data_IF_398982288200
#
_entry.id   IF_398982288200
#
_cell.length_a   1.000
_cell.length_b   1.000
_cell.length_c   1.000
_cell.angle_alpha   90.00
_cell.angle_beta   90.00
_cell.angle_gamma   90.00
#
_symmetry.space_group_name_H-M   'P 1'
#
loop_
_entity.id
_entity.type
_entity.pdbx_description
1 polymer ?
#
# COMPACT_ATOMS: atom_id res chain seq x y z
N UNK A 1 -20.02 1.24 -7.55
CA UNK A 1 -20.19 0.55 -5.81
C UNK A 1 -21.37 1.05 -5.66
N UNK A 2 -22.27 0.12 -5.13
CA UNK A 2 -23.55 0.65 -4.22
C UNK A 2 -23.50 0.51 -3.30
N UNK A 3 -22.54 1.00 -2.29
CA UNK A 3 -22.48 1.06 -0.64
C UNK A 3 -22.40 2.36 -0.29
N UNK A 4 -22.89 2.47 1.07
CA UNK A 4 -22.98 3.90 1.65
C UNK A 4 -21.56 3.76 2.37
N UNK A 5 -21.41 5.44 2.38
CA UNK A 5 -20.31 6.10 3.19
C UNK A 5 -20.25 5.19 4.82
N UNK A 6 -19.25 5.18 5.38
CA UNK A 6 -19.34 4.40 6.43
C UNK A 6 -19.35 5.52 7.62
N UNK A 7 -18.63 7.28 6.76
CA UNK A 7 -18.20 7.78 7.73
C UNK A 7 -19.63 9.15 7.30
N UNK A 8 -19.70 9.30 6.21
CA UNK A 8 -20.44 10.31 5.94
C UNK A 8 -21.84 10.02 5.72
N UNK A 9 -23.21 10.12 6.56
CA UNK A 9 -24.18 9.47 6.35
C UNK A 9 -24.92 10.34 5.09
N UNK A 10 -25.78 9.23 4.38
CA UNK A 10 -26.27 9.77 2.84
C UNK A 10 -25.40 10.00 1.61
N UNK A 11 -24.12 9.93 1.91
CA UNK A 11 -23.09 10.17 0.75
C UNK A 11 -22.94 8.25 0.40
N UNK A 12 -22.57 7.97 -1.16
CA UNK A 12 -22.44 6.89 -1.73
C UNK A 12 -20.76 6.57 -1.75
N UNK A 13 -20.41 5.05 -1.22
CA UNK A 13 -18.91 5.23 -2.00
C UNK A 13 -18.49 4.95 -3.34
N UNK A 14 -17.19 5.23 -4.15
CA UNK A 14 -17.26 5.33 -5.21
C UNK A 14 -16.07 4.50 -5.80
N UNK A 15 -15.19 4.19 -4.91
CA UNK A 15 -13.89 3.36 -4.66
C UNK A 15 -13.62 3.01 -3.41
N UNK A 16 -12.47 2.01 -3.14
CA UNK A 16 -12.24 1.83 -1.86
C UNK A 16 -10.69 2.03 -1.68
N UNK A 17 -10.37 2.09 -0.35
CA UNK A 17 -9.28 2.59 0.05
C UNK A 17 -8.81 1.47 -0.66
N UNK A 18 -6.91 1.93 -1.44
CA UNK A 18 -5.85 1.08 -1.61
C UNK A 18 -5.23 -0.18 -0.37
N UNK A 19 -5.22 0.68 0.68
CA UNK A 19 -4.63 -0.34 1.78
C UNK A 19 -5.54 -1.00 2.51
N UNK A 20 -6.47 -0.81 3.07
CA UNK A 20 -8.10 -1.62 3.85
C UNK A 20 -8.86 -2.12 3.24
N UNK A 21 -9.25 -1.62 1.71
CA UNK A 21 -10.88 -2.19 0.87
C UNK A 21 -11.71 -1.30 1.58
N UNK A 22 -11.58 -0.60 2.40
CA UNK A 22 -12.79 0.38 3.22
C UNK A 22 -13.87 1.13 1.64
N UNK A 23 -14.61 0.93 1.89
CA UNK A 23 -15.74 2.25 1.01
C UNK A 23 -15.14 3.36 1.27
N UNK A 24 -14.95 4.45 0.14
CA UNK A 24 -14.88 5.71 0.05
C UNK A 24 -15.62 6.77 -0.34
N UNK A 25 -16.20 7.58 -0.08
CA UNK A 25 -17.08 8.47 -1.04
C UNK A 25 -16.20 10.15 -1.11
N UNK A 26 -16.43 10.76 -2.17
CA UNK A 26 -15.42 11.70 -2.66
C UNK A 26 -15.25 12.40 -1.43
N UNK A 27 -15.33 12.31 -0.39
CA UNK A 27 -14.90 13.32 0.52
C UNK A 27 -13.75 12.61 1.22
N UNK A 28 -14.12 11.42 1.77
CA UNK A 28 -13.45 10.52 2.45
C UNK A 28 -12.19 9.93 1.74
N UNK A 29 -12.07 10.93 0.53
CA UNK A 29 -11.01 10.45 -0.75
C UNK A 29 -9.84 10.96 -0.25
N UNK A 30 -8.37 10.08 -0.07
CA UNK A 30 -7.01 11.17 0.12
C UNK A 30 -6.26 10.57 -0.78
N UNK A 31 -5.77 11.32 -1.76
CA UNK A 31 -4.79 11.10 -3.07
C UNK A 31 -3.44 11.23 -2.80
N UNK A 32 -3.11 10.27 -2.91
CA UNK A 32 -1.61 10.03 -2.63
C UNK A 32 -0.57 9.16 -3.65
N UNK A 33 0.38 9.32 -4.28
CA UNK A 33 1.34 8.93 -5.15
C UNK A 33 0.27 7.90 -6.19
N UNK A 34 -0.90 8.30 -6.76
CA UNK A 34 -1.66 7.26 -7.43
C UNK A 34 -2.53 7.05 -6.86
N UNK A 35 -2.44 6.74 -5.84
CA UNK A 35 -3.93 5.73 -5.62
C UNK A 35 -4.56 6.27 -3.78
N UNK A 36 -5.76 5.89 -3.89
CA UNK A 36 -6.78 6.68 -3.05
C UNK A 36 -6.63 5.49 -1.58
N UNK A 37 -6.77 6.51 -0.37
CA UNK A 37 -7.08 6.24 0.79
C UNK A 37 -8.27 6.82 1.53
N UNK A 38 -8.90 5.81 2.52
CA UNK A 38 -9.62 6.73 3.49
C UNK A 38 -8.74 7.47 4.65
N UNK A 39 -7.78 7.68 4.70
CA UNK A 39 -6.96 8.38 6.19
C UNK A 39 -5.68 8.06 5.55
N UNK A 40 -4.87 9.77 6.19
CA UNK A 40 -3.73 9.92 6.05
C UNK A 40 -2.53 8.15 6.77
N UNK A 41 -3.09 7.97 7.78
CA UNK A 41 -2.52 6.53 8.89
C UNK A 41 -2.34 5.60 7.11
N UNK A 42 -3.42 5.05 6.71
CA UNK A 42 -3.39 4.04 5.70
C UNK A 42 -2.54 4.58 4.35
N UNK A 43 -2.65 5.92 4.24
CA UNK A 43 -1.54 5.66 3.36
C UNK A 43 -0.15 5.95 3.53
N UNK A 44 0.27 6.16 4.78
CA UNK A 44 1.86 6.18 5.30
C UNK A 44 2.18 4.41 5.32
N UNK A 45 0.78 3.87 6.25
CA UNK A 45 1.34 2.64 6.59
C UNK A 45 1.38 1.81 4.55
N UNK A 46 0.56 1.79 3.91
CA UNK A 46 0.89 0.91 3.02
C UNK A 46 2.10 1.56 2.08
N UNK A 47 2.95 2.93 2.13
CA UNK A 47 3.87 3.45 1.88
C UNK A 47 5.20 2.59 2.65
N UNK A 48 4.83 2.39 3.99
CA UNK A 48 5.56 1.41 4.69
C UNK A 48 5.87 -0.18 4.43
N UNK A 49 4.98 -0.48 3.86
CA UNK A 49 4.30 -2.07 3.24
C UNK A 49 5.62 -2.15 1.89
N UNK A 50 5.37 -1.14 1.29
CA UNK A 50 5.77 -0.89 -0.08
C UNK A 50 7.60 -0.65 0.33
N UNK A 51 7.76 -0.23 0.98
CA UNK A 51 9.20 -0.21 1.39
C UNK A 51 9.79 -1.47 1.82
N UNK A 52 9.17 -2.05 2.53
CA UNK A 52 9.86 -3.62 3.40
C UNK A 52 9.57 -4.53 2.29
N UNK A 53 8.47 -4.79 1.06
CA UNK A 53 8.85 -5.42 0.36
C UNK A 53 10.28 -5.06 -0.52
N UNK A 54 10.35 -3.94 -0.98
CA UNK A 54 11.23 -3.79 -1.74
C UNK A 54 13.03 -4.18 -0.63
N UNK A 55 12.91 -3.76 0.35
CA UNK A 55 13.86 -4.12 1.03
C UNK A 55 14.20 -5.89 1.27
N UNK A 56 13.04 -6.99 1.24
CA UNK A 56 12.94 -8.06 0.98
C UNK A 56 14.00 -8.20 -0.23
N UNK A 57 13.53 -8.34 -1.68
CA UNK A 57 13.60 -8.58 -2.97
C UNK A 57 15.46 -7.95 -2.72
N UNK A 58 16.05 -6.66 -2.41
CA UNK A 58 17.53 -6.58 -2.38
C UNK A 58 18.08 -7.05 -1.29
N UNK A 59 17.43 -7.58 0.05
CA UNK A 59 18.25 -9.09 0.48
C UNK A 59 17.79 -10.45 -0.46
N UNK A 60 17.14 -10.62 -1.39
CA UNK A 60 17.07 -12.11 -1.64
C UNK A 60 17.78 -12.47 -3.18
N UNK A 61 19.02 -11.78 -3.37
CA UNK A 61 19.99 -11.54 -4.17
C UNK A 61 20.45 -13.18 -3.39
N UNK A 62 20.41 -14.59 -4.07
CA UNK A 62 21.22 -15.13 -3.61
C UNK A 62 22.95 -15.47 -4.04
N UNK A 63 23.38 -14.88 -3.29
CA UNK A 63 25.25 -15.19 -3.54
C UNK A 63 25.41 -16.20 -4.14
N UNK A 64 25.45 -16.54 -5.98
CA UNK A 64 25.83 -17.38 -6.56
C UNK A 64 27.10 -18.19 -5.86
N UNK A 65 26.91 -19.19 -5.73
CA UNK A 65 28.30 -20.22 -4.85
C UNK A 65 29.44 -20.24 -6.06
N UNK A 66 29.41 -19.17 -7.42
CA UNK A 66 30.59 -19.14 -8.04
C UNK A 66 31.78 -18.37 -7.42
N UNK A 67 32.40 -17.38 -6.17
CA UNK A 67 32.53 -16.89 -5.83
C UNK A 67 33.51 -17.17 -4.60
N UNK A 68 33.16 -18.23 -3.87
CA UNK A 68 33.74 -18.97 -2.75
C UNK A 68 35.26 -19.69 -2.87
N UNK A 69 35.69 -19.37 -3.84
CA UNK A 69 37.23 -20.01 -4.15
C UNK A 69 37.85 -18.64 -4.73
N UNK A 70 38.03 -17.86 -3.54
CA UNK A 70 39.61 -17.47 -3.78
C UNK A 70 39.90 -17.07 -2.63
N UNK A 71 40.27 -17.52 -1.77
CA UNK A 71 41.33 -17.22 -0.47
C UNK A 71 41.67 -18.45 -0.36
N UNK A 72 43.23 -18.35 -1.00
CA UNK A 72 44.55 -19.44 -0.99
C UNK A 72 45.57 -18.02 -0.89
#
# INVERSE_FOLDING_TARGET
MDVACPVHGGRRAHRGCHHCRRPICRLCELRMRGHLYCSPRCARDAGRYAVWRHVQTGLQTPIRPALALAVV
#
